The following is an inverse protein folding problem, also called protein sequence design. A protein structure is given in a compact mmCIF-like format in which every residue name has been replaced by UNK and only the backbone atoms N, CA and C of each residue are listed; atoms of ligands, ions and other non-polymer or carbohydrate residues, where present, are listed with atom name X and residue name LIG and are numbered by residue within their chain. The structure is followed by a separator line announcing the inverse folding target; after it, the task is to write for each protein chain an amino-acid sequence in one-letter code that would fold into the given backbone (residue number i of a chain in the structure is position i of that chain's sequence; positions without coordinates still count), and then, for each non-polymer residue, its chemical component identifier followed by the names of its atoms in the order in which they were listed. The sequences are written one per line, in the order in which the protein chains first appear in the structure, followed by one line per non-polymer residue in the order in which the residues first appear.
data_IF_458331125778
#
_entry.id   IF_458331125778
#
_cell.length_a   1.000
_cell.length_b   1.000
_cell.length_c   1.000
_cell.angle_alpha   90.00
_cell.angle_beta   90.00
_cell.angle_gamma   90.00
#
_symmetry.space_group_name_H-M   'P 1'
#
loop_
_entity.id
_entity.type
_entity.pdbx_description
1 polymer ?
#
# COMPACT_ATOMS: atom_id res chain seq x y z
N UNK A 1 7.74 -14.64 2.43
CA UNK A 1 7.66 -13.38 2.92
C UNK A 1 7.75 -14.11 4.27
N UNK A 2 7.13 -15.24 5.08
CA UNK A 2 6.93 -15.18 6.30
C UNK A 2 8.73 -15.10 7.23
N UNK A 3 9.36 -15.54 6.91
CA UNK A 3 10.41 -15.48 7.20
C UNK A 3 11.52 -14.58 7.50
N UNK A 4 10.92 -12.98 7.10
CA UNK A 4 10.74 -11.51 6.90
C UNK A 4 10.31 -11.08 7.94
N UNK A 5 8.97 -11.56 8.08
CA UNK A 5 8.01 -11.32 8.78
C UNK A 5 8.42 -11.53 10.43
N UNK A 6 9.08 -12.90 10.41
CA UNK A 6 9.55 -13.43 12.05
C UNK A 6 10.58 -12.58 12.63
N UNK A 7 11.40 -12.47 11.44
CA UNK A 7 12.64 -11.72 11.77
C UNK A 7 13.09 -10.45 12.03
N UNK A 8 11.64 -10.05 12.36
CA UNK A 8 11.63 -8.21 11.75
C UNK A 8 10.05 -7.71 12.61
N UNK A 9 9.10 -8.10 12.98
CA UNK A 9 8.11 -8.24 13.58
C UNK A 9 8.66 -7.48 14.70
N UNK A 10 9.64 -7.87 15.87
CA UNK A 10 9.96 -7.10 16.88
C UNK A 10 11.19 -6.07 16.77
N UNK A 11 10.89 -5.65 15.75
CA UNK A 11 12.33 -4.32 15.43
C UNK A 11 11.69 -3.18 15.80
N UNK A 12 12.34 -2.53 16.79
CA UNK A 12 11.70 -1.54 17.44
C UNK A 12 11.68 0.08 16.13
N UNK A 13 11.10 0.93 15.92
CA UNK A 13 10.60 1.75 15.57
C UNK A 13 10.09 3.11 15.83
N UNK A 14 10.39 4.03 15.72
CA UNK A 14 10.18 5.73 16.07
C UNK A 14 9.33 6.47 15.14
N UNK A 15 9.33 7.56 15.33
CA UNK A 15 7.81 8.43 14.50
C UNK A 15 8.43 8.83 13.20
N UNK A 16 9.67 8.77 13.37
CA UNK A 16 10.64 8.72 12.19
C UNK A 16 10.28 7.94 10.99
N UNK A 17 10.20 6.88 11.73
CA UNK A 17 10.28 5.62 10.61
C UNK A 17 8.77 5.08 9.94
N UNK A 18 8.03 5.56 10.90
CA UNK A 18 6.45 5.04 10.96
C UNK A 18 6.25 6.51 10.03
N UNK A 19 6.45 8.04 9.79
CA UNK A 19 6.82 8.70 8.89
C UNK A 19 7.08 8.60 7.72
N UNK A 20 8.47 7.81 7.10
CA UNK A 20 9.06 7.59 6.03
C UNK A 20 7.65 6.38 5.96
N UNK A 21 7.47 5.12 6.17
CA UNK A 21 6.88 3.82 6.15
C UNK A 21 5.38 4.75 5.26
N UNK A 22 4.51 5.99 5.50
CA UNK A 22 3.71 6.40 5.45
C UNK A 22 3.61 6.67 4.40
N UNK A 23 5.05 7.43 3.98
CA UNK A 23 5.40 8.26 2.52
C UNK A 23 5.79 7.23 1.39
N UNK A 24 6.19 6.15 1.57
CA UNK A 24 6.48 4.95 0.98
C UNK A 24 5.08 4.41 0.61
N UNK A 25 3.78 4.26 1.47
CA UNK A 25 2.56 3.59 1.47
C UNK A 25 1.89 5.02 0.56
N UNK A 26 1.91 6.43 0.17
CA UNK A 26 1.90 6.73 -0.78
C UNK A 26 1.88 6.77 -1.74
N UNK A 27 3.48 6.60 -1.99
CA UNK A 27 3.66 6.33 -3.53
C UNK A 27 3.19 4.90 -4.15
N UNK A 28 2.60 4.00 -3.12
CA UNK A 28 2.02 2.70 -3.38
C UNK A 28 0.92 2.64 -3.43
N UNK A 29 0.34 3.51 -3.24
CA UNK A 29 -0.99 3.91 -3.77
C UNK A 29 -1.60 4.63 -5.08
N UNK A 30 -0.54 5.85 -5.09
CA UNK A 30 0.00 6.25 -6.64
C UNK A 30 0.17 5.40 -7.54
N UNK A 31 0.87 4.15 -7.79
CA UNK A 31 0.80 3.34 -8.55
C UNK A 31 -0.08 2.19 -8.84
N UNK A 32 -0.41 2.22 -7.94
CA UNK A 32 -2.15 1.22 -8.21
C UNK A 32 -2.80 1.75 -8.92
N UNK A 33 -3.13 3.28 -8.73
CA UNK A 33 -4.18 3.96 -8.66
C UNK A 33 -4.01 4.73 -10.30
N UNK A 34 -2.66 4.41 -10.46
CA UNK A 34 -2.32 5.76 -11.75
C UNK A 34 -1.73 4.74 -13.31
N UNK A 35 -1.11 3.26 -12.36
CA UNK A 35 -0.02 2.79 -13.23
C UNK A 35 -0.64 1.92 -13.65
N UNK A 36 -0.96 0.75 -12.28
CA UNK A 36 -1.55 -0.75 -12.84
C UNK A 36 -2.98 -1.28 -13.67
N UNK A 37 -2.32 -1.71 -15.05
CA UNK A 37 -3.47 -2.20 -15.58
C UNK A 37 -4.28 -2.61 -15.37
N UNK A 38 -4.42 -3.79 -13.79
CA UNK A 38 -5.09 -4.79 -13.53
C UNK A 38 -6.41 -4.06 -12.73
N UNK A 39 -5.77 -2.87 -11.96
CA UNK A 39 -6.77 -2.15 -10.91
C UNK A 39 -7.22 -0.95 -11.99
N UNK A 40 -7.08 -0.15 -12.60
CA UNK A 40 -7.24 0.48 -13.87
C UNK A 40 -8.70 -0.10 -14.69
N UNK A 41 -8.40 -1.43 -15.43
CA UNK A 41 -9.04 -2.40 -15.82
C UNK A 41 -10.20 -2.51 -14.81
N UNK A 42 -10.22 -2.97 -13.56
CA UNK A 42 -11.17 -3.30 -12.63
C UNK A 42 -12.23 -2.42 -12.59
N UNK A 43 -11.51 -1.10 -12.10
CA UNK A 43 -12.37 0.26 -11.76
C UNK A 43 -13.21 0.63 -13.33
N UNK A 44 -12.80 0.79 -14.49
CA UNK A 44 -13.28 0.89 -15.48
C UNK A 44 -14.48 -0.05 -16.01
N UNK A 45 -14.21 -1.18 -16.12
CA UNK A 45 -15.44 -2.33 -16.52
C UNK A 45 -16.33 -2.60 -15.21
N UNK A 46 -16.72 -2.00 -14.32
CA UNK A 46 -17.06 -2.26 -13.05
C UNK A 46 -17.38 -3.70 -12.77
N UNK A 47 -15.85 -4.19 -11.60
CA UNK A 47 -15.74 -4.79 -10.88
C UNK A 47 -16.14 -4.63 -9.83
N UNK A 48 -15.86 -5.80 -8.71
CA UNK A 48 -15.65 -5.26 -7.73
C UNK A 48 -15.07 -4.36 -6.97
N UNK A 49 -15.23 -2.94 -6.73
CA UNK A 49 -14.26 -2.30 -6.39
C UNK A 49 -14.09 -2.65 -5.11
N UNK A 50 -14.59 -3.15 -3.76
CA UNK A 50 -13.15 -3.40 -2.52
C UNK A 50 -12.53 -4.32 -2.54
N UNK A 51 -12.90 -5.14 -3.66
CA UNK A 51 -12.24 -6.31 -3.91
C UNK A 51 -10.41 -5.73 -4.60
N UNK A 52 -10.62 -4.98 -5.65
CA UNK A 52 -10.29 -4.07 -6.09
C UNK A 52 -9.21 -3.23 -5.66
N UNK A 53 -9.69 -2.43 -4.63
CA UNK A 53 -9.07 -1.30 -3.64
C UNK A 53 -8.30 -1.88 -2.57
N UNK A 54 -8.10 -3.61 -2.43
CA UNK A 54 -7.80 -4.14 -1.38
C UNK A 54 -6.14 -3.90 -1.31
N UNK A 55 -5.62 -3.60 -2.10
CA UNK A 55 -4.62 -3.73 -2.34
C UNK A 55 -3.91 -2.44 -1.53
N UNK A 56 -4.75 -0.99 -1.62
CA UNK A 56 -4.51 0.07 -1.07
C UNK A 56 -4.38 0.20 0.99
N UNK A 57 -2.93 0.66 0.93
CA UNK A 57 -2.86 1.15 2.32
C UNK A 57 -3.53 1.34 3.37
N UNK A 58 -4.31 1.56 4.22
CA UNK A 58 -5.53 1.94 5.46
C UNK A 58 -5.08 3.30 5.66
N UNK A 59 -3.42 3.32 6.03
CA UNK A 59 -3.26 4.75 5.93
C UNK A 59 -1.68 5.04 4.77
N UNK A 60 -1.91 6.48 4.44
CA UNK A 60 -0.98 6.86 3.52
C UNK A 60 -0.74 8.57 3.78
N UNK A 61 0.08 9.12 3.99
CA UNK A 61 0.80 10.47 3.84
C UNK A 61 1.49 10.80 2.64
N UNK A 62 1.32 12.68 1.85
CA UNK A 62 1.90 12.95 1.30
C UNK A 62 2.33 14.23 1.64
N UNK A 63 3.35 14.46 1.39
CA UNK A 63 4.45 15.67 2.27
C UNK A 63 4.39 16.95 0.74
#
# INVERSE_FOLDING_TARGET
YPRIVRRRMGTPFGDTDKQQQLEWRGRYAEFNLIYDRGTLFGLKTGGNVDAILMSLPPVAAWA
#
